data_IF_184148289621
#
_entry.id   IF_184148289621
#
_cell.length_a   1.000
_cell.length_b   1.000
_cell.length_c   1.000
_cell.angle_alpha   90.00
_cell.angle_beta   90.00
_cell.angle_gamma   90.00
#
_symmetry.space_group_name_H-M   'P 1'
#
loop_
_entity.id
_entity.type
_entity.pdbx_description
1 polymer ?
#
# COMPACT_ATOMS: atom_id res chain seq x y z
N UNK A 1 9.61 9.28 -5.18
CA UNK A 1 8.14 9.55 -5.27
C UNK A 1 8.12 8.52 -3.82
N UNK A 2 7.14 8.96 -2.69
CA UNK A 2 6.89 8.84 -1.56
C UNK A 2 5.34 7.82 -2.09
N UNK A 3 4.87 7.07 -1.75
CA UNK A 3 3.26 6.33 -1.49
C UNK A 3 2.78 6.47 -0.07
N UNK A 4 2.25 7.37 -0.28
CA UNK A 4 1.89 7.15 1.77
C UNK A 4 0.66 6.39 2.11
N UNK A 5 0.92 6.08 3.01
CA UNK A 5 -0.22 5.06 3.25
C UNK A 5 -1.69 5.77 4.49
N UNK A 6 -2.40 4.99 4.14
CA UNK A 6 -3.86 5.55 4.65
C UNK A 6 -4.58 4.77 4.71
N UNK A 7 -5.77 4.76 5.84
CA UNK A 7 -6.79 3.87 6.25
C UNK A 7 -8.28 4.25 5.29
N UNK A 8 -8.61 2.81 4.68
CA UNK A 8 -9.70 3.33 3.98
C UNK A 8 -11.03 2.81 4.78
N UNK A 9 -12.17 3.31 4.32
CA UNK A 9 -12.88 3.81 5.76
C UNK A 9 -13.88 2.76 5.27
N UNK A 10 -15.39 2.25 5.74
CA UNK A 10 -16.14 1.32 5.61
C UNK A 10 -16.18 0.75 7.39
N UNK A 11 -17.07 -0.65 7.54
CA UNK A 11 -17.28 -1.30 8.55
C UNK A 11 -15.40 -1.71 8.96
N UNK A 12 -14.68 -1.50 8.71
CA UNK A 12 -13.36 -1.93 8.90
C UNK A 12 -12.18 -0.89 8.45
N UNK A 13 -11.32 -0.20 9.12
CA UNK A 13 -10.34 0.62 8.69
C UNK A 13 -9.41 -0.60 8.15
N UNK A 14 -8.82 0.05 6.85
CA UNK A 14 -7.71 -1.55 6.63
C UNK A 14 -6.98 -0.08 6.24
N UNK A 15 -5.49 -0.57 5.85
CA UNK A 15 -3.87 0.73 5.52
C UNK A 15 -3.73 0.23 4.05
N UNK A 16 -3.79 1.44 3.52
CA UNK A 16 -3.48 1.13 1.76
C UNK A 16 -2.48 1.87 1.89
N UNK A 17 -1.80 1.72 0.56
CA UNK A 17 -0.46 2.44 0.28
C UNK A 17 -1.19 3.03 -1.60
N UNK A 18 -1.29 4.88 -1.46
CA UNK A 18 -1.78 5.52 -1.93
C UNK A 18 -0.52 5.55 -3.44
N UNK A 19 -0.85 4.85 -4.79
CA UNK A 19 0.16 4.84 -5.59
C UNK A 19 0.11 6.47 -6.31
N UNK A 20 -0.92 6.89 -6.66
CA UNK A 20 -1.31 8.13 -7.20
C UNK A 20 -2.90 8.42 -7.08
N UNK A 21 -3.04 9.61 -7.13
CA UNK A 21 -4.31 10.32 -6.99
C UNK A 21 -4.60 11.66 -8.10
N UNK A 22 -6.15 11.40 -8.05
CA UNK A 22 -6.77 12.39 -8.95
C UNK A 22 -7.85 13.62 -8.15
N UNK A 23 -8.35 14.32 -8.77
CA UNK A 23 -9.54 15.22 -7.78
C UNK A 23 -10.16 14.52 -7.28
N UNK A 24 -10.47 13.55 -7.19
CA UNK A 24 -11.66 13.20 -6.59
C UNK A 24 -11.16 11.49 -6.17
N UNK A 25 -10.27 11.10 -6.66
CA UNK A 25 -9.95 9.28 -6.20
C UNK A 25 -8.46 9.12 -6.22
N UNK A 26 -8.08 8.07 -5.52
CA UNK A 26 -6.82 7.87 -5.83
C UNK A 26 -6.77 6.17 -5.83
N UNK A 27 -5.63 5.72 -6.11
CA UNK A 27 -5.97 4.21 -6.89
C UNK A 27 -4.50 3.84 -5.58
N UNK A 28 -5.14 2.78 -5.08
CA UNK A 28 -4.17 2.15 -3.96
C UNK A 28 -4.13 0.85 -4.17
N UNK A 29 -2.83 0.18 -3.51
CA UNK A 29 -2.91 -1.25 -2.90
C UNK A 29 -2.78 -1.62 -1.73
N UNK A 30 -3.50 -2.54 -1.51
CA UNK A 30 -4.11 -2.93 -0.17
C UNK A 30 -3.09 -3.84 0.60
N UNK A 31 -3.20 -3.84 2.02
CA UNK A 31 -2.29 -4.13 2.95
C UNK A 31 -2.87 -5.08 3.98
N UNK A 32 -2.15 -6.13 3.95
CA UNK A 32 -2.66 -7.29 4.84
C UNK A 32 -1.89 -7.55 6.07
N UNK A 33 -2.11 -8.05 7.08
CA UNK A 33 -1.33 -8.44 8.06
C UNK A 33 -1.41 -10.27 7.80
N UNK A 34 -2.16 -10.75 7.25
CA UNK A 34 -2.27 -12.37 6.82
C UNK A 34 -0.64 -12.21 6.07
N UNK A 35 0.35 -12.65 6.57
CA UNK A 35 1.47 -12.73 5.62
C UNK A 35 2.10 -14.44 5.74
N UNK A 36 0.78 -15.22 6.77
CA UNK A 36 1.33 -16.48 5.56
C UNK A 36 0.76 -17.15 4.46
N UNK A 37 0.28 -15.99 3.37
CA UNK A 37 -0.41 -15.92 2.16
C UNK A 37 0.22 -15.69 1.19
N UNK A 38 2.00 -15.12 1.90
CA UNK A 38 2.19 -14.41 0.91
C UNK A 38 2.33 -14.91 -0.57
N UNK A 39 2.56 -13.60 -1.69
CA UNK A 39 2.94 -14.44 -3.31
C UNK A 39 3.88 -13.56 -3.59
N UNK A 40 4.47 -13.66 -4.57
CA UNK A 40 5.63 -13.61 -5.20
C UNK A 40 5.70 -12.29 -5.74
N UNK A 41 4.35 -11.24 -6.09
CA UNK A 41 3.86 -10.43 -6.24
C UNK A 41 4.16 -8.83 -5.11
N UNK A 42 3.88 -9.81 -3.54
CA UNK A 42 3.67 -9.29 -2.35
C UNK A 42 5.36 -8.12 -2.39
N UNK A 43 4.94 -7.73 -1.32
CA UNK A 43 6.09 -6.50 -0.45
C UNK A 43 5.73 -6.44 0.66
N UNK A 44 6.92 -7.46 1.39
CA UNK A 44 7.14 -7.72 3.02
C UNK A 44 7.78 -6.21 3.64
N UNK A 45 6.55 -5.88 4.67
CA UNK A 45 6.75 -4.94 5.39
C UNK A 45 6.92 -4.86 6.92
N UNK A 46 7.83 -4.65 7.46
CA UNK A 46 8.16 -4.96 8.84
C UNK A 46 8.08 -3.34 9.45
N UNK A 47 7.43 -3.33 10.97
CA UNK A 47 6.76 -2.31 11.21
C UNK A 47 8.39 -1.13 11.83
N UNK A 48 7.96 0.24 11.28
CA UNK A 48 8.93 1.14 11.88
C UNK A 48 8.34 2.71 12.05
N UNK A 49 9.32 3.43 12.05
CA UNK A 49 8.82 4.55 12.45
C UNK A 49 8.23 5.70 11.42
N UNK A 50 8.64 5.12 10.14
CA UNK A 50 8.35 5.84 9.27
C UNK A 50 7.00 5.39 8.66
N UNK A 51 7.14 4.44 8.43
CA UNK A 51 5.47 3.83 7.97
C UNK A 51 4.60 3.78 8.58
N UNK A 52 4.68 3.36 10.23
CA UNK A 52 3.46 3.44 11.03
C UNK A 52 3.01 2.28 11.48
N UNK A 53 3.38 1.31 11.16
CA UNK A 53 2.91 -0.03 11.11
C UNK A 53 3.04 -0.49 12.35
N UNK A 54 2.30 -1.49 12.93
CA UNK A 54 2.20 -2.06 14.52
C UNK A 54 2.82 -3.16 13.80
N UNK A 55 2.26 -3.97 12.77
CA UNK A 55 2.35 -5.62 12.85
C UNK A 55 3.38 -5.70 11.22
N UNK A 56 4.34 -6.86 11.18
CA UNK A 56 4.20 -6.85 9.44
C UNK A 56 3.31 -7.11 8.94
N UNK A 57 3.52 -6.33 7.54
CA UNK A 57 2.16 -6.46 6.99
C UNK A 57 2.56 -6.92 5.23
N UNK A 58 1.79 -7.39 4.25
CA UNK A 58 2.29 -7.15 3.19
C UNK A 58 1.72 -6.56 2.28
N UNK A 59 2.08 -5.68 1.45
CA UNK A 59 1.50 -4.77 0.36
C UNK A 59 0.74 -5.83 -0.69
N UNK A 60 -0.21 -5.92 -0.99
CA UNK A 60 -1.13 -6.90 -2.22
C UNK A 60 -0.77 -5.87 -3.42
N UNK A 61 0.39 -6.02 -4.16
CA UNK A 61 0.28 -5.36 -5.54
C UNK A 61 -0.52 -5.57 -6.43
N UNK A 62 -1.38 -7.47 -6.29
CA UNK A 62 -2.30 -7.58 -6.92
C UNK A 62 -3.81 -7.39 -6.83
N UNK A 63 -3.79 -6.55 -5.54
CA UNK A 63 -5.10 -5.94 -5.28
C UNK A 63 -4.94 -4.79 -5.14
N UNK A 64 -5.49 -3.79 -6.51
CA UNK A 64 -5.35 -2.34 -6.52
C UNK A 64 -6.46 -2.13 -7.23
N UNK A 65 -7.06 -0.80 -6.36
CA UNK A 65 -8.49 -0.48 -6.42
C UNK A 65 -8.29 1.18 -6.92
N UNK A 66 -9.28 1.48 -6.92
CA UNK A 66 -9.58 3.34 -7.23
C UNK A 66 -10.48 3.40 -6.60
N UNK A 67 -10.54 4.09 -5.35
CA UNK A 67 -11.25 4.80 -4.47
C UNK A 67 -11.67 6.32 -4.64
N UNK A 68 -12.85 6.75 -4.43
CA UNK A 68 -13.13 8.10 -3.63
C UNK A 68 -11.99 8.60 -2.55
N UNK A 69 -11.91 9.47 -2.36
CA UNK A 69 -11.15 10.19 -1.56
C UNK A 69 -11.78 10.22 -0.38
N UNK A 70 -13.16 10.24 -0.17
CA UNK A 70 -13.68 10.28 1.01
C UNK A 70 -13.50 9.29 1.90
N UNK A 71 -13.40 8.38 1.33
CA UNK A 71 -13.15 7.14 2.09
C UNK A 71 -11.93 7.25 2.93
N UNK A 72 -10.75 8.20 2.62
CA UNK A 72 -9.21 7.58 3.24
C UNK A 72 -9.63 8.59 4.76
N UNK A 73 -9.12 7.72 5.69
CA UNK A 73 -9.40 8.35 7.36
C UNK A 73 -8.35 8.85 7.60
N UNK A 74 -7.05 8.92 6.94
CA UNK A 74 -6.10 9.68 7.33
C UNK A 74 -4.43 8.97 7.25
N UNK A 75 -3.39 9.42 7.30
CA UNK A 75 -2.55 9.53 6.99
C UNK A 75 -1.81 8.50 8.41
N UNK A 76 -1.56 7.50 7.81
CA UNK A 76 -0.62 6.55 8.78
C UNK A 76 1.11 6.49 8.84
N UNK A 77 1.87 7.13 8.01
CA UNK A 77 2.94 7.18 7.21
C UNK A 77 3.61 6.67 6.15
N UNK A 78 4.42 6.74 5.89
CA UNK A 78 5.29 6.60 4.40
C UNK A 78 5.75 5.26 4.31
N UNK A 79 6.03 4.56 3.02
CA UNK A 79 7.20 4.16 2.62
C UNK A 79 8.68 4.88 3.00
N UNK A 80 9.86 3.71 3.45
CA UNK A 80 11.55 4.25 3.41
C UNK A 80 11.59 3.98 1.81
N UNK A 81 12.77 4.34 1.65
CA UNK A 81 13.03 3.87 0.03
C UNK A 81 13.65 3.04 0.30
N UNK A 82 13.52 1.97 1.14
CA UNK A 82 13.77 0.63 0.41
C UNK A 82 12.44 -0.08 0.32
N UNK A 83 11.67 0.29 0.81
CA UNK A 83 10.12 0.14 0.95
C UNK A 83 9.61 0.12 -0.29
N UNK A 84 10.14 1.68 -0.79
CA UNK A 84 9.51 2.08 -2.31
C UNK A 84 10.30 1.80 -3.40
N UNK A 85 11.45 1.09 -3.38
CA UNK A 85 12.05 0.46 -4.60
C UNK A 85 11.67 -0.47 -4.96
N UNK A 86 11.39 -1.45 -3.68
CA UNK A 86 10.89 -2.55 -4.00
C UNK A 86 9.37 -3.19 -4.21
N UNK A 87 8.76 -1.99 -4.01
CA UNK A 87 6.91 -1.88 -4.48
C UNK A 87 7.11 -1.53 -6.00
N UNK A 88 8.03 -0.52 -6.13
CA UNK A 88 8.43 -0.32 -7.47
C UNK A 88 8.30 -1.09 -8.30
N UNK A 89 9.45 -2.14 -8.05
CA UNK A 89 10.18 -3.15 -8.87
C UNK A 89 8.90 -4.36 -9.07
N UNK A 90 8.16 -4.66 -7.96
CA UNK A 90 7.52 -5.74 -8.22
C UNK A 90 6.05 -5.18 -9.14
N UNK A 91 5.70 -3.81 -8.49
CA UNK A 91 4.85 -3.01 -9.68
C UNK A 91 5.12 -3.45 -11.32
N UNK A 92 6.30 -2.94 -11.82
CA UNK A 92 7.22 -3.13 -12.92
C UNK A 92 6.89 -4.93 -13.22
N UNK A 93 7.33 -5.48 -12.75
CA UNK A 93 6.85 -6.94 -13.27
C UNK A 93 5.42 -7.20 -13.20
N UNK A 94 4.67 -7.24 -12.51
CA UNK A 94 3.14 -7.21 -12.10
C UNK A 94 2.69 -6.77 -13.72
N UNK A 95 2.58 -5.43 -13.53
CA UNK A 95 2.31 -5.35 -14.88
C UNK A 95 2.93 -4.63 -15.99
N UNK A 96 4.49 -5.68 -16.22
CA UNK A 96 4.94 -5.94 -17.50
C UNK A 96 5.49 -4.67 -17.88
N UNK A 97 6.03 -3.72 -17.48
CA UNK A 97 5.98 -1.81 -17.85
C UNK A 97 7.90 -2.52 -17.95
N UNK A 98 8.48 -3.51 -17.91
CA UNK A 98 9.75 -3.25 -18.40
C UNK A 98 10.24 -4.16 -19.38
#
# INVERSE_FOLDING_TARGET
VKFPFTNLGGNKLRPAVILFETALDFTACFITTKIDWKEPSDVLLLPNTTNGLRKESLIRTSKIATIDKELAKGLLGKLDQLELAELESKLKVLLQLT
#
